data_IF_606852510146
#
_entry.id   IF_606852510146
#
_cell.length_a   1.000
_cell.length_b   1.000
_cell.length_c   1.000
_cell.angle_alpha   90.00
_cell.angle_beta   90.00
_cell.angle_gamma   90.00
#
_symmetry.space_group_name_H-M   'P 1'
#
loop_
_entity.id
_entity.type
_entity.pdbx_description
1 polymer ?
#
# COMPACT_ATOMS: atom_id res chain seq x y z
N UNK A 1 -44.07 -76.83 -3.72
CA UNK A 1 -44.23 -75.75 -2.81
C UNK A 1 -45.37 -75.68 -2.58
N UNK A 2 -45.25 -75.10 -0.73
CA UNK A 2 -46.99 -75.44 -0.18
C UNK A 2 -47.11 -73.79 -0.38
N UNK A 3 -48.50 -73.01 -0.80
CA UNK A 3 -48.85 -72.15 -0.91
C UNK A 3 -48.57 -70.59 -0.21
N UNK A 4 -48.33 -71.42 1.35
CA UNK A 4 -47.26 -70.78 2.27
C UNK A 4 -45.98 -70.30 1.83
N UNK A 5 -45.26 -70.79 1.48
CA UNK A 5 -43.95 -70.38 0.92
C UNK A 5 -44.21 -69.48 -0.15
N UNK A 6 -44.75 -69.29 -1.12
CA UNK A 6 -45.17 -68.01 -2.13
C UNK A 6 -46.11 -67.03 -0.97
N UNK A 7 -46.63 -67.43 -0.12
CA UNK A 7 -47.17 -65.93 0.55
C UNK A 7 -46.07 -65.00 1.42
N UNK A 8 -45.50 -66.11 2.30
CA UNK A 8 -44.11 -65.64 2.49
C UNK A 8 -43.16 -64.58 1.74
N UNK A 9 -43.02 -65.48 0.43
CA UNK A 9 -42.15 -64.74 -0.44
C UNK A 9 -42.53 -63.06 -0.95
N UNK A 10 -44.16 -63.19 -0.82
CA UNK A 10 -44.74 -62.21 -1.59
C UNK A 10 -44.47 -60.77 -0.82
N UNK A 11 -44.73 -61.25 0.48
CA UNK A 11 -44.17 -60.74 1.54
C UNK A 11 -43.36 -59.91 2.08
N UNK A 12 -42.22 -60.85 1.86
CA UNK A 12 -41.04 -60.20 1.72
C UNK A 12 -40.60 -59.15 0.77
N UNK A 13 -41.27 -59.53 -0.56
CA UNK A 13 -40.63 -59.03 -1.94
C UNK A 13 -41.55 -57.57 -1.79
N UNK A 14 -43.00 -57.28 -1.42
CA UNK A 14 -43.65 -55.92 -0.66
C UNK A 14 -42.58 -55.01 0.30
N UNK A 15 -42.47 -55.72 1.05
CA UNK A 15 -41.87 -54.99 2.13
C UNK A 15 -39.85 -54.11 1.65
N UNK A 16 -39.62 -55.42 0.72
CA UNK A 16 -38.43 -54.90 -0.01
C UNK A 16 -38.55 -53.83 -0.89
N UNK A 17 -40.05 -54.06 -1.65
CA UNK A 17 -40.75 -52.36 -2.32
C UNK A 17 -40.51 -51.35 -1.72
N UNK A 18 -41.39 -51.91 -0.50
CA UNK A 18 -41.54 -50.19 0.52
C UNK A 18 -40.26 -49.93 0.91
N UNK A 19 -39.09 -50.44 1.26
CA UNK A 19 -37.92 -50.18 1.86
C UNK A 19 -37.28 -49.28 0.40
N UNK A 20 -37.00 -49.82 -0.63
CA UNK A 20 -36.62 -49.56 -2.30
C UNK A 20 -37.55 -48.39 -2.43
N UNK A 21 -38.48 -48.30 -2.39
CA UNK A 21 -39.47 -46.96 -2.39
C UNK A 21 -39.19 -45.72 -1.28
N UNK A 22 -38.91 -45.80 -0.51
CA UNK A 22 -38.80 -45.06 0.64
C UNK A 22 -37.19 -44.60 0.26
N UNK A 23 -36.10 -45.15 0.21
CA UNK A 23 -35.05 -44.83 -0.34
C UNK A 23 -34.58 -44.15 -1.66
N UNK A 24 -35.51 -44.39 -2.56
CA UNK A 24 -35.67 -43.66 -3.60
C UNK A 24 -36.99 -42.48 -3.61
N UNK A 25 -36.91 -42.12 -2.99
CA UNK A 25 -38.01 -41.22 -2.45
C UNK A 25 -36.71 -40.21 -1.45
N UNK A 26 -36.16 -40.75 -0.56
CA UNK A 26 -34.82 -40.02 -0.10
C UNK A 26 -34.10 -39.50 -0.73
N UNK A 27 -33.88 -40.02 -1.54
CA UNK A 27 -32.70 -39.75 -2.94
C UNK A 27 -33.21 -38.80 -3.88
N UNK A 28 -34.48 -38.72 -4.26
CA UNK A 28 -34.93 -37.93 -4.87
C UNK A 28 -34.65 -36.44 -3.78
N UNK A 29 -35.45 -36.15 -2.68
CA UNK A 29 -35.06 -35.40 -2.06
C UNK A 29 -33.71 -34.61 -1.61
N UNK A 30 -32.74 -35.86 -1.54
CA UNK A 30 -31.22 -35.44 -1.73
C UNK A 30 -30.77 -34.64 -3.21
N UNK A 31 -31.29 -35.19 -4.34
CA UNK A 31 -31.30 -35.11 -5.62
C UNK A 31 -31.92 -33.07 -5.57
N UNK A 32 -32.45 -32.89 -5.32
CA UNK A 32 -33.40 -31.53 -5.33
C UNK A 32 -32.84 -30.56 -4.36
N UNK A 33 -32.64 -31.31 -2.95
CA UNK A 33 -31.38 -30.32 -1.90
C UNK A 33 -30.11 -30.27 -3.02
N UNK A 34 -29.40 -30.92 -3.61
CA UNK A 34 -27.95 -30.51 -4.05
C UNK A 34 -28.37 -29.42 -5.32
N UNK A 35 -29.51 -29.48 -6.39
CA UNK A 35 -30.21 -28.71 -7.38
C UNK A 35 -29.97 -27.71 -6.50
N UNK A 36 -30.98 -27.17 -5.78
CA UNK A 36 -30.69 -25.79 -4.71
C UNK A 36 -29.65 -25.25 -4.55
N UNK A 37 -29.29 -25.81 -3.81
CA UNK A 37 -27.35 -25.71 -3.48
C UNK A 37 -26.95 -25.12 -4.60
N UNK A 38 -27.23 -26.32 -5.15
CA UNK A 38 -25.83 -25.59 -6.84
C UNK A 38 -26.62 -24.00 -7.65
N UNK A 39 -27.43 -23.82 -7.85
CA UNK A 39 -28.35 -22.56 -7.97
C UNK A 39 -28.07 -21.50 -7.22
N UNK A 40 -27.96 -22.18 -6.06
CA UNK A 40 -27.83 -20.81 -5.10
C UNK A 40 -25.88 -20.35 -4.97
N UNK A 41 -25.37 -21.40 -5.24
CA UNK A 41 -23.83 -21.53 -5.35
C UNK A 41 -23.55 -20.56 -7.02
N UNK A 42 -24.17 -21.11 -7.69
CA UNK A 42 -24.31 -20.48 -9.35
C UNK A 42 -24.59 -19.04 -9.27
N UNK A 43 -25.35 -18.15 -8.33
CA UNK A 43 -26.42 -16.78 -8.45
C UNK A 43 -25.32 -16.17 -7.83
N UNK A 44 -24.60 -16.51 -6.23
CA UNK A 44 -23.50 -16.07 -5.56
C UNK A 44 -22.37 -16.06 -6.59
N UNK A 45 -21.81 -16.87 -7.09
CA UNK A 45 -20.92 -16.37 -8.70
C UNK A 45 -20.99 -16.01 -9.58
N UNK A 46 -22.18 -15.50 -9.69
CA UNK A 46 -22.47 -14.30 -10.76
C UNK A 46 -22.39 -13.16 -10.10
N UNK A 47 -23.15 -12.50 -8.64
CA UNK A 47 -22.94 -11.52 -8.20
C UNK A 47 -21.49 -11.31 -8.27
N UNK A 48 -20.51 -12.30 -7.71
CA UNK A 48 -19.50 -11.78 -7.01
C UNK A 48 -18.66 -11.60 -7.43
N UNK A 49 -18.30 -12.57 -8.99
CA UNK A 49 -18.57 -11.96 -10.63
C UNK A 49 -18.53 -10.30 -10.91
N UNK A 50 -19.96 -10.11 -10.93
CA UNK A 50 -20.64 -9.11 -11.41
C UNK A 50 -19.57 -7.92 -10.31
N UNK A 51 -19.36 -7.84 -9.53
CA UNK A 51 -18.50 -6.80 -8.17
C UNK A 51 -17.24 -6.72 -8.75
N UNK A 52 -16.88 -7.90 -9.05
CA UNK A 52 -15.38 -7.69 -9.79
C UNK A 52 -15.24 -6.49 -10.81
N UNK A 53 -15.98 -7.72 -11.76
CA UNK A 53 -15.52 -5.95 -12.77
C UNK A 53 -16.25 -4.77 -12.71
N UNK A 54 -16.69 -4.88 -11.72
CA UNK A 54 -17.40 -3.57 -11.67
C UNK A 54 -16.78 -3.04 -10.38
N UNK A 55 -16.08 -3.48 -9.88
CA UNK A 55 -14.07 -2.71 -9.07
C UNK A 55 -12.97 -2.54 -10.36
N UNK A 56 -12.92 -3.64 -11.01
CA UNK A 56 -11.92 -3.42 -12.40
C UNK A 56 -12.37 -2.05 -12.92
N UNK A 57 -13.41 -1.97 -13.45
CA UNK A 57 -14.20 -0.92 -13.98
C UNK A 57 -13.68 0.95 -13.23
N UNK A 58 -13.95 0.67 -12.04
CA UNK A 58 -14.04 1.74 -11.50
C UNK A 58 -12.13 1.81 -10.87
N UNK A 59 -11.47 0.85 -10.56
CA UNK A 59 -9.94 1.19 -10.83
C UNK A 59 -9.35 1.45 -11.93
N UNK A 60 -9.71 1.03 -13.05
CA UNK A 60 -9.42 1.63 -14.56
C UNK A 60 -9.90 3.07 -14.53
N UNK A 61 -10.79 3.77 -14.35
CA UNK A 61 -11.67 4.87 -14.39
C UNK A 61 -10.70 6.01 -13.35
N UNK A 62 -10.37 5.28 -11.82
CA UNK A 62 -9.47 6.36 -10.71
C UNK A 62 -7.88 6.17 -11.65
N UNK A 63 -7.67 5.22 -12.16
CA UNK A 63 -6.39 5.25 -12.81
C UNK A 63 -6.39 6.03 -13.66
N UNK A 64 -6.95 6.43 -14.90
CA UNK A 64 -7.18 7.27 -15.76
C UNK A 64 -6.74 8.67 -15.31
N UNK A 65 -7.97 8.88 -14.49
CA UNK A 65 -8.33 10.54 -13.58
C UNK A 65 -7.04 10.59 -13.37
N UNK A 66 -6.20 9.46 -12.26
CA UNK A 66 -4.44 10.07 -11.90
C UNK A 66 -4.11 10.10 -12.59
N UNK A 67 -3.76 9.54 -13.72
CA UNK A 67 -2.43 9.96 -14.78
C UNK A 67 -3.09 11.41 -15.62
N UNK A 68 -4.42 11.38 -15.71
CA UNK A 68 -4.74 12.84 -16.15
C UNK A 68 -4.27 14.24 -15.63
N UNK A 69 -4.45 14.19 -14.40
CA UNK A 69 -4.17 14.71 -12.72
C UNK A 69 -2.22 15.07 -13.24
N UNK A 70 -2.07 13.84 -13.31
CA UNK A 70 -0.50 13.85 -12.81
C UNK A 70 -0.05 14.37 -14.48
N UNK A 71 -0.35 14.22 -15.89
CA UNK A 71 -0.10 15.04 -16.99
C UNK A 71 -0.40 16.62 -17.28
N UNK A 72 -1.36 17.09 -16.46
CA UNK A 72 -2.13 18.37 -15.88
C UNK A 72 -1.03 19.14 -14.96
N UNK A 73 -0.49 18.36 -14.25
CA UNK A 73 0.35 19.13 -12.89
C UNK A 73 2.05 19.15 -13.94
N UNK A 74 2.51 18.25 -13.82
CA UNK A 74 3.43 18.13 -14.99
C UNK A 74 3.65 19.04 -16.00
N UNK A 75 2.42 19.85 -17.01
CA UNK A 75 2.55 20.82 -17.62
C UNK A 75 2.25 22.03 -17.28
N UNK A 76 1.82 22.00 -15.73
CA UNK A 76 1.73 23.40 -15.12
C UNK A 76 3.00 23.66 -14.79
N UNK A 77 4.10 22.89 -14.28
CA UNK A 77 4.84 22.78 -13.74
C UNK A 77 5.96 22.95 -14.76
N UNK A 78 5.80 22.89 -16.20
CA UNK A 78 6.97 22.98 -17.31
C UNK A 78 6.83 24.29 -17.65
N UNK A 79 5.46 25.00 -17.39
CA UNK A 79 5.37 26.08 -17.77
C UNK A 79 5.71 27.35 -16.79
N UNK A 80 5.73 26.92 -15.37
CA UNK A 80 6.36 27.72 -14.31
C UNK A 80 8.08 27.83 -14.46
N UNK A 81 8.33 26.72 -14.93
CA UNK A 81 9.74 26.51 -15.13
C UNK A 81 10.30 27.50 -16.77
N UNK A 82 9.42 27.46 -17.48
CA UNK A 82 9.74 28.39 -18.77
C UNK A 82 9.67 30.19 -17.67
N UNK A 83 8.85 30.46 -17.11
CA UNK A 83 8.58 31.56 -16.76
C UNK A 83 9.78 32.16 -15.79
N UNK A 84 10.01 30.97 -15.01
CA UNK A 84 11.34 31.04 -14.01
C UNK A 84 12.65 31.40 -15.31
N UNK A 85 12.97 30.72 -15.88
CA UNK A 85 13.57 30.90 -16.86
C UNK A 85 14.17 31.99 -18.12
N UNK A 86 12.77 32.29 -18.23
CA UNK A 86 12.41 34.37 -19.29
C UNK A 86 13.18 34.95 -17.80
N UNK A 87 12.69 35.11 -16.43
CA UNK A 87 13.00 35.97 -15.54
C UNK A 87 13.96 36.36 -15.12
N UNK A 88 15.04 34.95 -15.45
CA UNK A 88 16.61 34.91 -15.05
C UNK A 88 17.27 35.48 -16.00
N UNK A 89 16.82 35.37 -17.68
CA UNK A 89 17.31 36.09 -18.81
C UNK A 89 17.18 37.47 -18.76
N UNK A 90 16.29 38.07 -18.01
CA UNK A 90 16.08 39.38 -17.96
C UNK A 90 16.66 39.66 -17.28
N UNK A 91 16.99 39.41 -16.05
CA UNK A 91 17.25 39.31 -14.84
C UNK A 91 18.81 39.91 -14.67
N UNK A 92 19.23 38.85 -15.78
CA UNK A 92 20.98 38.81 -16.19
C UNK A 92 21.09 39.84 -17.42
N UNK A 93 20.09 40.52 -18.46
CA UNK A 93 20.38 41.60 -18.96
C UNK A 93 20.55 42.76 -18.25
N UNK A 94 19.41 42.80 -17.24
CA UNK A 94 19.68 44.20 -15.98
C UNK A 94 20.90 44.19 -15.17
N UNK A 95 21.13 42.66 -15.03
CA UNK A 95 22.44 42.89 -14.02
C UNK A 95 23.38 43.84 -15.07
N UNK A 96 23.72 43.30 -16.69
CA UNK A 96 24.50 43.67 -17.58
C UNK A 96 24.60 45.24 -17.52
N UNK A 97 23.56 45.88 -17.57
CA UNK A 97 22.86 47.05 -18.08
C UNK A 97 23.17 48.11 -16.87
N UNK A 98 23.22 47.07 -15.79
CA UNK A 98 23.62 48.12 -14.14
C UNK A 98 25.51 48.21 -14.20
N UNK A 99 25.85 46.87 -14.29
CA UNK A 99 27.53 46.97 -14.35
C UNK A 99 27.86 48.20 -15.26
N UNK A 100 27.32 48.09 -16.79
CA UNK A 100 27.39 49.25 -17.95
C UNK A 100 27.45 50.52 -17.14
N UNK A 101 26.51 50.78 -16.50
CA UNK A 101 25.90 52.11 -15.78
C UNK A 101 26.94 52.30 -14.81
N UNK A 102 27.62 51.96 -13.70
CA UNK A 102 28.38 51.44 -13.02
C UNK A 102 30.10 51.87 -13.64
N UNK A 103 30.23 50.92 -14.54
CA UNK A 103 31.41 51.40 -14.78
C UNK A 103 31.70 53.03 -15.89
N UNK A 104 30.75 53.49 -16.14
CA UNK A 104 30.34 54.81 -17.03
C UNK A 104 30.41 55.85 -15.43
N UNK A 105 29.69 55.07 -14.58
CA UNK A 105 29.90 56.78 -13.38
C UNK A 105 30.70 56.72 -13.00
N UNK A 106 31.68 55.53 -12.93
CA UNK A 106 33.25 55.53 -12.51
C UNK A 106 33.98 56.41 -13.04
N UNK A 107 34.05 55.65 -14.49
CA UNK A 107 34.47 56.78 -15.44
C UNK A 107 34.43 58.52 -15.38
N UNK A 108 33.31 58.62 -15.81
CA UNK A 108 32.60 60.21 -15.56
C UNK A 108 33.50 60.70 -13.89
N UNK A 109 33.07 59.92 -12.70
CA UNK A 109 33.49 60.53 -11.89
C UNK A 109 35.19 60.38 -11.69
N UNK A 110 35.73 59.59 -12.28
CA UNK A 110 37.41 59.90 -12.42
C UNK A 110 37.68 61.07 -13.24
N UNK A 111 37.00 61.27 -14.25
CA UNK A 111 37.46 62.74 -15.11
C UNK A 111 37.15 63.90 -14.35
N UNK A 112 35.92 63.93 -13.79
CA UNK A 112 35.46 64.62 -12.90
C UNK A 112 36.91 65.40 -11.78
N UNK A 113 37.42 64.16 -11.57
CA UNK A 113 38.63 64.29 -10.38
C UNK A 113 39.71 64.83 -11.25
N UNK A 114 40.37 64.28 -12.31
CA UNK A 114 41.37 65.04 -13.08
C UNK A 114 41.26 66.33 -13.35
N UNK A 115 39.77 67.08 -14.15
CA UNK A 115 39.84 68.30 -14.42
C UNK A 115 39.83 69.11 -13.24
N UNK A 116 39.41 68.72 -12.11
CA UNK A 116 39.22 69.57 -10.60
C UNK A 116 41.00 69.25 -9.74
N UNK A 117 41.83 68.85 -10.53
CA UNK A 117 43.02 69.07 -10.06
C UNK A 117 43.77 69.82 -11.21
N UNK A 118 43.54 69.51 -12.42
CA UNK A 118 43.70 70.24 -13.46
C UNK A 118 43.32 72.05 -13.21
N UNK A 119 42.49 72.24 -12.81
CA UNK A 119 42.02 73.61 -12.12
C UNK A 119 42.72 74.33 -11.28
N UNK A 120 42.68 73.46 -9.91
CA UNK A 120 43.46 73.55 -8.73
C UNK A 120 45.30 74.35 -9.27
N UNK A 121 45.31 73.10 -9.85
CA UNK A 121 46.91 73.89 -10.83
C UNK A 121 46.93 75.06 -11.58
N UNK A 122 46.16 75.27 -12.44
CA UNK A 122 46.12 76.74 -12.51
C UNK A 122 45.86 77.46 -12.14
N UNK A 123 45.09 77.34 -11.19
CA UNK A 123 45.02 78.93 -9.88
C UNK A 123 46.09 78.67 -9.03
N UNK A 124 46.85 77.54 -8.62
CA UNK A 124 48.24 77.86 -8.24
C UNK A 124 49.56 78.67 -8.76
N UNK A 125 49.51 78.08 -10.51
CA UNK A 125 50.48 78.87 -11.14
C UNK A 125 49.93 80.27 -11.06
N UNK A 126 48.52 80.54 -11.44
CA UNK A 126 48.48 82.24 -11.70
C UNK A 126 48.66 82.81 -10.53
N UNK A 127 48.39 82.44 -9.28
CA UNK A 127 48.43 82.90 -7.93
C UNK A 127 50.21 83.31 -7.84
N UNK A 128 51.15 82.16 -8.18
CA UNK A 128 52.47 82.58 -8.30
C UNK A 128 52.72 83.27 -9.29
N UNK A 129 52.11 83.61 -10.24
CA UNK A 129 52.52 84.71 -11.53
C UNK A 129 52.36 85.77 -10.79
N UNK A 130 50.99 86.15 -10.31
CA UNK A 130 50.58 87.06 -9.36
C UNK A 130 51.56 87.59 -8.38
N UNK A 131 52.56 86.76 -7.61
CA UNK A 131 53.03 87.50 -6.26
C UNK A 131 54.54 87.55 -6.91
N UNK A 132 55.11 87.06 -8.07
CA UNK A 132 55.88 87.27 -9.16
C UNK A 132 55.40 88.44 -9.88
N UNK A 133 55.18 89.23 -10.06
CA UNK A 133 54.38 90.64 -10.72
C UNK A 133 54.32 91.57 -9.58
N UNK A 134 53.61 90.79 -8.24
CA UNK A 134 54.10 91.70 -7.18
C UNK A 134 55.17 92.07 -6.63
N UNK A 135 55.76 91.00 -6.55
CA UNK A 135 57.26 91.40 -6.49
C UNK A 135 58.24 92.14 -7.21
N UNK A 136 58.25 92.28 -8.71
CA UNK A 136 58.79 93.09 -9.51
C UNK A 136 58.12 94.08 -9.35
N UNK A 137 56.85 94.73 -9.17
CA UNK A 137 56.53 95.98 -8.51
C UNK A 137 56.82 96.70 -7.50
N UNK A 138 57.63 95.70 -6.40
CA UNK A 138 57.92 96.20 -5.15
C UNK A 138 59.95 96.52 -5.67
N UNK A 139 59.91 96.13 -6.54
CA UNK A 139 61.50 96.45 -6.90
C UNK A 139 61.37 97.46 -8.15
N UNK A 140 60.28 97.87 -8.64
CA UNK A 140 59.73 99.09 -9.59
C UNK A 140 59.50 100.27 -8.63
N UNK A 141 58.94 99.91 -7.96
CA UNK A 141 58.50 101.23 -7.27
C UNK A 141 59.34 102.27 -6.21
N UNK A 142 60.68 102.29 -6.44
CA UNK A 142 61.56 103.20 -6.25
C UNK A 142 61.70 104.25 -7.35
N UNK A 143 61.22 103.70 -8.36
CA UNK A 143 61.28 104.72 -9.76
C UNK A 143 60.24 104.93 -10.73
N UNK A 144 59.51 106.00 -10.76
CA UNK A 144 58.35 106.69 -11.53
C UNK A 144 57.02 106.97 -10.48
N UNK A 145 57.41 107.71 -9.84
CA UNK A 145 56.39 108.67 -9.56
C UNK A 145 56.27 109.90 -9.83
N UNK A 146 55.77 110.13 -11.28
CA UNK A 146 55.93 111.70 -11.86
C UNK A 146 55.30 111.92 -13.06
N UNK A 147 54.33 112.72 -13.33
CA UNK A 147 53.39 113.16 -14.46
C UNK A 147 52.51 112.80 -14.24
N UNK A 148 51.34 113.55 -13.84
CA UNK A 148 50.56 114.40 -14.45
C UNK A 148 49.48 114.26 -15.21
N UNK A 149 48.27 115.11 -14.60
CA UNK A 149 46.63 115.38 -15.17
C UNK A 149 47.06 115.42 -17.14
N UNK A 150 45.62 114.93 -17.64
CA UNK A 150 44.85 115.82 -18.25
C UNK A 150 43.81 115.25 -18.11
N UNK A 151 42.53 115.48 -19.05
CA UNK A 151 41.41 115.01 -19.50
C UNK A 151 40.14 114.44 -18.63
N UNK A 152 39.56 115.66 -18.76
CA UNK A 152 38.32 115.96 -17.87
C UNK A 152 37.06 115.83 -18.42
N UNK A 153 37.06 115.73 -19.71
CA UNK A 153 35.61 115.70 -20.67
C UNK A 153 35.27 114.56 -21.63
N UNK A 154 36.29 113.67 -21.97
CA UNK A 154 36.06 112.20 -22.51
C UNK A 154 36.15 110.94 -21.71
N UNK A 155 36.88 111.29 -20.14
CA UNK A 155 36.90 110.71 -18.79
C UNK A 155 34.93 109.70 -18.15
N UNK A 156 34.15 111.40 -18.60
CA UNK A 156 32.83 110.74 -18.10
C UNK A 156 31.92 110.25 -19.18
N UNK A 157 32.04 110.00 -20.42
CA UNK A 157 31.83 109.55 -21.41
C UNK A 157 32.26 108.02 -21.43
N UNK A 158 33.49 107.58 -20.92
CA UNK A 158 34.37 106.42 -20.73
C UNK A 158 33.63 105.54 -19.45
N UNK A 159 33.38 106.36 -18.46
CA UNK A 159 33.01 105.75 -17.38
C UNK A 159 31.33 105.68 -17.31
N UNK A 160 30.37 106.07 -18.24
CA UNK A 160 29.75 105.43 -18.15
C UNK A 160 29.07 104.13 -19.61
N UNK A 161 30.43 104.20 -20.54
CA UNK A 161 30.04 103.11 -21.18
C UNK A 161 30.92 101.76 -20.44
N UNK A 162 31.87 102.08 -19.29
CA UNK A 162 32.28 100.78 -18.89
C UNK A 162 30.74 100.60 -17.67
N UNK A 163 30.19 101.33 -16.83
CA UNK A 163 29.33 101.19 -16.18
C UNK A 163 27.90 100.78 -16.94
N UNK A 164 27.70 101.14 -18.06
CA UNK A 164 26.65 100.28 -19.19
C UNK A 164 27.21 98.56 -19.34
N UNK A 165 28.44 98.56 -19.75
CA UNK A 165 29.16 97.16 -20.23
C UNK A 165 28.76 96.33 -18.83
N UNK A 166 29.38 96.78 -17.53
CA UNK A 166 29.22 96.17 -16.14
C UNK A 166 27.75 95.51 -15.61
N UNK A 167 26.77 96.67 -16.11
CA UNK A 167 25.40 96.23 -15.80
C UNK A 167 24.67 95.39 -16.90
N UNK A 168 25.22 95.57 -18.20
CA UNK A 168 24.89 94.40 -19.12
C UNK A 168 25.41 92.87 -18.91
N UNK A 169 26.50 92.90 -18.24
CA UNK A 169 27.52 92.06 -17.95
C UNK A 169 26.96 91.13 -16.70
N UNK A 170 26.24 91.71 -15.65
CA UNK A 170 25.31 91.56 -15.00
C UNK A 170 24.06 90.90 -14.73
N UNK A 171 23.28 91.96 -15.25
CA UNK A 171 22.11 91.44 -15.97
C UNK A 171 22.07 90.46 -16.65
N UNK A 172 22.88 89.87 -17.23
CA UNK A 172 23.51 88.70 -18.21
C UNK A 172 23.90 87.56 -17.76
N UNK A 173 24.30 88.10 -16.45
CA UNK A 173 24.53 86.53 -15.38
C UNK A 173 23.89 86.25 -14.35
N UNK A 174 23.17 87.55 -14.52
CA UNK A 174 21.64 87.15 -13.20
C UNK A 174 20.31 86.31 -14.26
N UNK A 175 20.24 86.30 -15.61
CA UNK A 175 19.51 85.43 -16.50
C UNK A 175 20.19 84.53 -16.80
N UNK A 176 21.14 83.89 -16.67
CA UNK A 176 22.10 83.03 -16.51
C UNK A 176 21.67 81.97 -15.22
N UNK A 177 21.98 82.64 -14.30
CA UNK A 177 21.54 81.65 -13.16
C UNK A 177 20.12 81.18 -12.34
N UNK A 178 19.26 82.72 -13.38
CA UNK A 178 17.43 81.70 -13.29
C UNK A 178 17.64 80.77 -14.54
N UNK A 179 18.30 80.76 -15.33
CA UNK A 179 18.19 79.76 -16.37
C UNK A 179 18.47 78.35 -14.88
N UNK A 180 19.69 78.42 -15.01
CA UNK A 180 20.47 77.25 -14.04
C UNK A 180 19.37 76.41 -12.98
N UNK A 181 18.99 77.68 -11.74
CA UNK A 181 18.23 77.61 -10.79
C UNK A 181 17.08 76.87 -11.22
N UNK A 182 16.16 77.63 -12.57
CA UNK A 182 15.06 76.22 -13.26
C UNK A 182 15.14 75.09 -13.63
N UNK A 183 16.13 74.92 -14.05
CA UNK A 183 16.89 73.30 -14.47
C UNK A 183 16.99 72.88 -13.47
N UNK A 184 17.66 73.51 -12.16
CA UNK A 184 17.61 72.55 -10.98
C UNK A 184 16.54 72.08 -10.33
N UNK A 185 15.60 72.81 -10.56
CA UNK A 185 14.26 73.00 -9.56
C UNK A 185 13.41 71.87 -10.41
N UNK A 186 13.90 71.65 -11.57
CA UNK A 186 13.01 70.48 -12.63
C UNK A 186 13.60 69.15 -11.82
N UNK A 187 15.13 69.14 -11.78
CA UNK A 187 15.76 68.30 -11.52
C UNK A 187 15.34 67.22 -10.02
N UNK A 188 15.79 68.58 -9.27
CA UNK A 188 14.54 68.38 -7.92
C UNK A 188 13.32 67.78 -7.48
N UNK A 189 12.80 68.73 -8.64
CA UNK A 189 11.19 67.70 -8.11
C UNK A 189 10.96 66.35 -9.17
N UNK A 190 11.75 66.25 -10.09
CA UNK A 190 12.01 64.49 -10.68
C UNK A 190 12.49 63.88 -9.40
N UNK A 191 13.74 64.59 -8.97
CA UNK A 191 14.48 62.93 -7.55
C UNK A 191 13.29 63.40 -6.91
N UNK A 192 12.41 63.90 -6.17
CA UNK A 192 11.23 63.58 -5.62
C UNK A 192 10.26 62.85 -5.62
N UNK A 193 10.06 62.64 -7.28
CA UNK A 193 8.63 61.93 -7.73
C UNK A 193 9.73 60.71 -7.31
N UNK A 194 10.98 60.27 -7.94
CA UNK A 194 11.27 59.03 -7.99
C UNK A 194 11.61 58.46 -6.46
N UNK A 195 11.77 59.18 -5.87
CA UNK A 195 12.13 59.08 -4.08
C UNK A 195 10.67 58.26 -3.66
N UNK A 196 9.55 58.94 -4.21
CA UNK A 196 8.09 58.76 -3.64
C UNK A 196 7.51 56.99 -4.31
N UNK A 197 7.93 56.85 -5.77
CA UNK A 197 7.89 55.75 -6.34
C UNK A 197 8.71 54.52 -5.66
N UNK A 198 10.03 54.83 -5.26
CA UNK A 198 11.16 54.21 -4.58
C UNK A 198 10.29 53.52 -3.11
N UNK A 199 9.34 54.49 -2.65
CA UNK A 199 9.09 54.37 -1.17
C UNK A 199 7.83 53.58 -0.97
N UNK A 200 6.82 53.99 -2.62
CA UNK A 200 5.69 53.20 -2.67
C UNK A 200 6.11 51.67 -2.71
N UNK A 201 6.91 51.41 -3.85
CA UNK A 201 7.34 49.77 -4.23
C UNK A 201 8.26 49.36 -2.86
N UNK A 202 8.96 49.98 -1.71
CA UNK A 202 9.58 49.45 -0.83
C UNK A 202 8.67 49.04 0.18
N UNK A 203 7.44 49.35 0.26
CA UNK A 203 6.40 49.10 1.08
C UNK A 203 5.34 48.27 0.54
N UNK A 204 5.44 48.00 -0.65
CA UNK A 204 4.55 46.57 -2.10
C UNK A 204 5.54 45.26 -1.49
N UNK A 205 6.86 45.52 -1.85
CA UNK A 205 7.75 44.32 -1.36
C UNK A 205 7.99 43.61 0.19
N UNK A 206 7.85 44.99 0.77
CA UNK A 206 7.45 44.45 2.50
C UNK A 206 6.01 44.11 2.83
N UNK A 207 4.71 44.27 2.22
CA UNK A 207 3.48 43.29 2.22
C UNK A 207 3.72 41.99 1.75
N UNK A 208 4.07 41.86 0.59
CA UNK A 208 4.05 40.77 -0.31
C UNK A 208 4.94 40.38 0.61
N UNK A 209 6.24 40.13 1.36
CA UNK A 209 6.98 39.40 2.21
C UNK A 209 6.58 38.71 3.55
N UNK A 210 5.32 39.86 4.15
CA UNK A 210 4.74 39.17 5.00
C UNK A 210 3.46 38.11 4.55
N UNK A 211 2.87 37.88 3.34
CA UNK A 211 1.91 37.24 2.61
C UNK A 211 3.03 36.20 2.75
N UNK A 212 4.02 35.74 1.57
CA UNK A 212 4.98 34.92 1.56
C UNK A 212 5.20 34.31 2.84
N UNK A 213 5.70 34.99 4.13
CA UNK A 213 5.79 34.66 5.49
C UNK A 213 4.87 33.70 6.16
N UNK A 214 3.54 34.16 5.92
CA UNK A 214 2.40 33.34 6.48
C UNK A 214 2.06 32.48 5.70
N UNK A 215 2.48 32.20 4.48
CA UNK A 215 2.22 31.23 3.27
C UNK A 215 3.55 29.93 3.73
N UNK A 216 4.84 30.52 4.24
CA UNK A 216 6.15 29.62 4.37
C UNK A 216 5.56 28.99 5.87
N UNK A 217 5.12 29.77 7.01
CA UNK A 217 4.25 28.77 8.76
C UNK A 217 3.29 28.09 7.86
N UNK A 218 2.68 28.09 7.04
CA UNK A 218 1.38 27.55 6.65
C UNK A 218 2.24 26.17 6.27
N UNK A 219 2.76 26.39 4.78
CA UNK A 219 3.18 24.96 4.46
C UNK A 219 3.89 24.13 5.40
N UNK A 220 5.02 24.81 6.37
CA UNK A 220 5.38 23.98 7.63
C UNK A 220 4.95 23.29 7.82
N UNK A 221 3.71 23.86 8.83
CA UNK A 221 2.34 23.14 9.41
C UNK A 221 1.72 21.81 8.50
N UNK A 222 2.10 22.01 7.60
CA UNK A 222 1.07 20.81 6.67
C UNK A 222 2.07 19.96 6.31
N UNK A 223 3.53 20.04 5.77
CA UNK A 223 4.60 19.09 6.27
C UNK A 223 5.04 18.55 7.22
N UNK A 224 4.47 18.97 8.42
CA UNK A 224 4.79 18.51 9.80
C UNK A 224 4.07 17.39 10.09
N UNK A 225 2.32 17.65 9.69
CA UNK A 225 1.53 16.81 9.55
C UNK A 225 1.52 16.17 8.37
N UNK A 226 1.92 15.93 7.52
CA UNK A 226 1.76 14.84 6.54
C UNK A 226 3.24 13.97 7.19
N UNK A 227 4.35 14.22 7.44
CA UNK A 227 5.16 13.80 8.23
C UNK A 227 5.23 12.96 9.65
N UNK A 228 4.09 13.25 10.36
CA UNK A 228 3.66 12.60 11.30
C UNK A 228 2.34 11.56 11.24
N UNK A 229 1.49 11.58 9.82
CA UNK A 229 0.91 10.48 9.28
C UNK A 229 1.55 9.50 8.87
N UNK A 230 2.83 10.03 7.42
CA UNK A 230 3.75 9.35 7.33
C UNK A 230 4.20 7.96 8.30
N UNK A 231 4.75 8.86 9.41
CA UNK A 231 5.04 8.20 10.66
C UNK A 231 4.03 7.06 11.29
N UNK A 232 2.70 7.30 11.25
CA UNK A 232 1.92 6.63 11.75
C UNK A 232 1.42 5.44 10.84
N UNK A 233 1.45 5.73 9.50
CA UNK A 233 1.16 5.00 8.41
C UNK A 233 2.21 3.44 8.52
N UNK A 234 4.14 4.31 8.18
CA UNK A 234 4.69 3.51 8.64
C UNK A 234 4.47 2.30 9.44
N UNK A 235 4.48 2.87 10.80
CA UNK A 235 4.02 2.12 11.77
C UNK A 235 2.93 1.01 12.03
N UNK A 236 2.24 1.07 11.36
CA UNK A 236 1.16 0.67 11.06
C UNK A 236 1.04 -0.64 9.95
N UNK A 237 2.05 0.16 9.08
CA UNK A 237 2.63 -1.21 7.94
C UNK A 237 3.27 -2.28 8.30
N UNK A 238 4.39 -1.86 9.37
CA UNK A 238 5.14 -2.78 10.27
C UNK A 238 4.61 -3.98 11.09
N UNK A 239 2.95 -3.57 11.71
CA UNK A 239 2.51 -3.81 13.17
C UNK A 239 1.84 -5.05 11.70
N UNK A 240 0.62 -4.91 10.42
CA UNK A 240 -0.23 -5.87 9.48
C UNK A 240 1.35 -6.60 9.21
N UNK A 241 2.67 -6.00 8.84
CA UNK A 241 3.62 -7.52 8.17
C UNK A 241 4.03 -8.16 9.05
N UNK A 242 4.17 -7.98 10.89
CA UNK A 242 4.48 -8.72 11.63
C UNK A 242 3.51 -9.66 12.23
N UNK A 243 2.19 -9.04 11.83
CA UNK A 243 1.02 -10.13 11.95
C UNK A 243 0.91 -11.08 10.60
N UNK A 244 0.99 -10.72 9.66
CA UNK A 244 1.25 -11.67 8.67
C UNK A 244 2.12 -12.27 8.89
N UNK A 245 3.19 -12.31 8.80
CA UNK A 245 4.48 -13.20 9.15
C UNK A 245 4.04 -14.19 10.11
N UNK A 246 3.26 -13.52 11.33
CA UNK A 246 2.94 -14.83 12.02
C UNK A 246 1.94 -15.89 12.07
N UNK A 247 1.03 -15.43 11.41
CA UNK A 247 -0.17 -16.40 10.39
C UNK A 247 0.54 -17.36 9.49
N UNK A 248 1.47 -16.73 8.79
CA UNK A 248 1.87 -17.69 7.86
C UNK A 248 2.86 -19.10 8.57
N UNK A 249 3.56 -18.38 9.67
CA UNK A 249 4.28 -19.23 10.82
C UNK A 249 3.49 -20.18 11.50
N UNK A 250 2.29 -19.60 11.95
CA UNK A 250 1.42 -21.14 12.31
C UNK A 250 0.86 -21.64 11.81
N UNK A 251 0.43 -21.63 10.25
CA UNK A 251 0.02 -21.81 9.20
C UNK A 251 1.20 -23.10 8.91
N UNK A 252 1.95 -22.86 8.66
CA UNK A 252 3.53 -23.53 8.53
C UNK A 252 3.58 -24.58 9.72
N UNK A 253 3.53 -24.15 10.86
CA UNK A 253 3.46 -24.99 12.07
C UNK A 253 2.35 -26.14 12.10
N UNK A 254 0.77 -25.39 12.03
CA UNK A 254 0.00 -26.55 11.77
C UNK A 254 -0.10 -27.13 10.67
N UNK A 255 0.34 -26.74 9.52
CA UNK A 255 0.71 -28.26 8.07
C UNK A 255 1.54 -28.89 8.68
N UNK A 256 2.80 -28.86 9.84
CA UNK A 256 3.66 -29.64 9.81
C UNK A 256 3.51 -30.84 10.99
N UNK A 257 2.45 -30.29 12.37
CA UNK A 257 2.05 -31.03 13.01
C UNK A 257 1.14 -31.84 12.49
N UNK A 258 0.18 -31.56 11.58
CA UNK A 258 -0.73 -32.88 10.62
C UNK A 258 -0.11 -33.97 10.13
N UNK A 259 0.89 -33.28 9.35
CA UNK A 259 1.66 -34.19 8.64
C UNK A 259 2.71 -35.22 9.42
N UNK A 260 2.94 -34.74 10.73
CA UNK A 260 3.57 -35.39 11.27
C UNK A 260 2.29 -36.31 12.26
N UNK A 261 1.30 -36.04 12.55
CA UNK A 261 0.99 -37.13 12.93
C UNK A 261 0.30 -38.53 12.06
N UNK A 262 0.14 -37.96 10.70
CA UNK A 262 -0.43 -38.80 9.84
C UNK A 262 1.26 -39.78 9.38
N UNK A 263 2.07 -39.21 9.50
CA UNK A 263 3.38 -40.40 9.27
C UNK A 263 3.42 -41.04 10.75
N UNK A 264 3.00 -40.53 11.69
CA UNK A 264 3.28 -41.72 13.28
C UNK A 264 1.94 -42.81 12.93
N UNK A 265 0.84 -42.36 12.51
CA UNK A 265 -0.46 -43.19 12.38
C UNK A 265 -0.06 -44.15 11.39
N UNK A 266 0.79 -43.69 10.08
CA UNK A 266 1.05 -44.70 8.83
C UNK A 266 2.48 -45.58 9.57
N UNK A 267 3.39 -45.27 10.48
CA UNK A 267 4.06 -46.30 11.37
C UNK A 267 3.33 -47.12 12.20
N UNK A 268 2.06 -46.71 12.89
CA UNK A 268 1.85 -47.40 14.02
C UNK A 268 0.66 -48.43 13.16
N UNK A 269 0.49 -48.36 11.95
CA UNK A 269 -0.07 -49.32 10.71
C UNK A 269 0.88 -50.20 10.51
N UNK A 270 1.82 -49.92 10.09
CA UNK A 270 2.75 -50.76 9.65
C UNK A 270 3.37 -51.60 10.76
N UNK A 271 3.62 -51.39 11.88
CA UNK A 271 3.35 -51.92 13.00
C UNK A 271 2.82 -52.83 13.42
N UNK A 272 1.98 -52.96 13.16
CA UNK A 272 0.12 -53.47 14.00
C UNK A 272 -0.08 -54.43 12.72
N UNK A 273 0.43 -54.61 11.23
CA UNK A 273 -0.07 -55.32 10.69
C UNK A 273 1.23 -56.37 10.47
N UNK A 274 1.70 -57.84 10.80
CA UNK A 274 2.29 -59.21 11.00
C UNK A 274 2.76 -59.25 9.45
N UNK A 275 1.50 -59.27 8.17
CA UNK A 275 2.11 -59.28 6.77
C UNK A 275 1.70 -58.07 6.08
N UNK A 276 2.31 -57.55 5.53
CA UNK A 276 2.83 -57.06 3.60
C UNK A 276 4.11 -56.82 3.66
N UNK A 277 4.20 -56.60 2.49
CA UNK A 277 5.48 -56.10 1.74
C UNK A 277 5.50 -54.55 1.62
N UNK A 278 6.70 -53.88 1.92
CA UNK A 278 6.80 -52.65 2.44
C UNK A 278 6.62 -52.10 0.97
N UNK A 279 5.52 -50.92 0.59
CA UNK A 279 6.19 -49.89 -0.49
C UNK A 279 7.59 -49.18 -0.72
N UNK A 280 7.65 -49.70 -1.69
CA UNK A 280 9.42 -49.32 -2.36
C UNK A 280 9.54 -47.87 -2.31
N UNK A 281 9.73 -47.33 -1.04
CA UNK A 281 10.33 -46.32 -0.99
C UNK A 281 11.37 -46.40 0.66
N UNK A 282 11.99 -46.84 0.71
CA UNK A 282 13.19 -46.98 1.86
C UNK A 282 13.66 -44.95 1.47
N UNK A 283 13.14 -44.32 2.52
CA UNK A 283 13.62 -43.14 3.00
C UNK A 283 13.51 -41.64 1.84
N UNK A 284 12.36 -41.42 1.59
CA UNK A 284 12.19 -40.06 1.00
C UNK A 284 10.69 -39.43 1.56
N UNK A 285 11.12 -38.65 1.84
CA UNK A 285 10.01 -37.49 2.32
C UNK A 285 8.49 -37.72 1.58
N UNK A 286 7.22 -38.19 2.17
CA UNK A 286 6.26 -38.26 1.64
C UNK A 286 5.60 -37.09 1.76
N UNK A 287 4.95 -36.42 0.39
CA UNK A 287 3.71 -35.24 0.51
C UNK A 287 2.88 -35.85 1.37
N UNK A 288 1.68 -34.23 2.22
CA UNK A 288 0.55 -34.27 2.46
C UNK A 288 -0.26 -35.62 1.72
N UNK A 289 -0.04 -35.27 0.22
CA UNK A 289 -1.13 -36.13 -0.50
C UNK A 289 -1.08 -37.51 -0.87
N UNK A 290 0.20 -38.29 -0.48
CA UNK A 290 0.85 -39.31 -0.98
C UNK A 290 0.28 -40.14 0.68
N UNK A 291 1.09 -39.50 1.79
CA UNK A 291 0.31 -39.90 3.06
C UNK A 291 -1.18 -40.10 2.96
N UNK A 292 -1.85 -39.18 2.78
CA UNK A 292 -3.46 -39.18 3.48
C UNK A 292 -4.05 -40.35 2.48
N UNK A 293 -3.19 -40.84 0.95
CA UNK A 293 -3.83 -41.73 -0.06
C UNK A 293 -3.41 -43.05 0.39
N UNK A 294 -2.19 -43.25 0.91
CA UNK A 294 -1.53 -44.43 1.60
C UNK A 294 -2.52 -44.90 2.66
N UNK A 295 -2.65 -44.33 3.77
CA UNK A 295 -3.56 -44.46 4.96
C UNK A 295 -4.79 -44.71 4.76
N UNK A 296 -5.32 -43.86 3.67
CA UNK A 296 -7.34 -44.44 2.67
C UNK A 296 -7.33 -45.90 2.54
N UNK A 297 -6.12 -45.76 1.74
CA UNK A 297 -5.93 -47.35 1.36
C UNK A 297 -5.66 -48.41 1.82
N UNK A 298 -5.05 -48.07 3.13
CA UNK A 298 -4.90 -49.01 4.14
C UNK A 298 -6.17 -49.25 5.01
N UNK A 299 -6.70 -48.54 5.56
CA UNK A 299 -8.16 -48.27 6.19
C UNK A 299 -8.93 -48.85 4.98
N UNK A 300 -9.31 -48.89 3.67
CA UNK A 300 -9.90 -49.86 3.24
C UNK A 300 -9.94 -51.17 3.28
N UNK A 301 -8.74 -51.15 3.08
CA UNK A 301 -8.52 -52.35 3.09
C UNK A 301 -8.62 -53.31 4.32
N UNK A 302 -7.96 -52.78 5.65
CA UNK A 302 -8.30 -53.26 7.01
C UNK A 302 -10.27 -53.40 6.91
N UNK A 303 -10.78 -52.58 6.77
CA UNK A 303 -12.14 -52.62 6.64
C UNK A 303 -12.54 -53.79 6.01
N UNK A 304 -11.72 -54.28 4.66
CA UNK A 304 -12.50 -55.11 3.45
C UNK A 304 -12.31 -56.31 4.32
N UNK A 305 -11.25 -56.71 4.87
CA UNK A 305 -10.36 -57.85 5.20
C UNK A 305 -11.47 -58.05 6.66
N UNK A 306 -12.05 -57.27 7.73
CA UNK A 306 -12.31 -57.08 8.85
C UNK A 306 -13.79 -57.99 8.79
N UNK A 307 -14.83 -57.11 7.32
CA UNK A 307 -16.12 -57.09 7.39
C UNK A 307 -16.38 -58.86 6.27
N UNK A 308 -14.57 -59.37 5.74
CA UNK A 308 -14.36 -60.60 5.57
C UNK A 308 -14.77 -61.86 6.21
N UNK A 309 -13.87 -61.58 7.30
CA UNK A 309 -13.56 -62.17 8.33
C UNK A 309 -15.18 -62.15 9.24
N UNK A 310 -15.95 -61.17 9.43
CA UNK A 310 -16.82 -61.22 9.71
C UNK A 310 -17.94 -62.24 9.38
N UNK A 311 -17.97 -62.03 8.20
CA UNK A 311 -18.85 -62.99 7.28
C UNK A 311 -18.51 -64.65 7.53
N UNK A 312 -17.68 -64.56 7.69
CA UNK A 312 -16.86 -65.90 7.71
C UNK A 312 -17.50 -66.66 9.50
N UNK A 313 -17.01 -65.71 10.44
CA UNK A 313 -17.81 -66.09 11.69
C UNK A 313 -19.20 -66.16 11.60
N UNK A 314 -19.88 -65.35 10.81
CA UNK A 314 -21.33 -65.58 10.76
C UNK A 314 -21.81 -66.73 10.01
N UNK A 315 -21.50 -66.96 9.06
CA UNK A 315 -20.72 -68.67 8.46
C UNK A 315 -21.15 -69.51 9.65
N UNK A 316 -19.93 -69.59 10.03
CA UNK A 316 -19.57 -70.16 11.43
C UNK A 316 -20.45 -70.76 12.41
N UNK A 317 -21.33 -69.58 13.00
CA UNK A 317 -22.53 -69.59 13.82
C UNK A 317 -23.61 -70.24 13.18
N UNK A 318 -23.93 -69.69 11.80
CA UNK A 318 -25.21 -70.39 10.84
C UNK A 318 -24.83 -72.32 11.17
N UNK A 319 -23.53 -72.75 10.84
CA UNK A 319 -23.14 -74.36 10.83
C UNK A 319 -23.43 -74.71 12.08
N UNK A 320 -22.66 -74.03 13.19
CA UNK A 320 -22.86 -74.43 14.40
C UNK A 320 -24.05 -74.87 15.08
N UNK A 321 -24.87 -73.42 14.86
CA UNK A 321 -26.14 -73.52 15.14
C UNK A 321 -27.28 -75.02 14.30
N UNK A 322 -26.86 -74.91 12.87
CA UNK A 322 -27.46 -76.09 12.70
C UNK A 322 -27.15 -77.62 12.68
N UNK A 323 -25.92 -77.85 13.27
CA UNK A 323 -25.57 -78.92 13.73
C UNK A 323 -25.63 -79.05 15.42
N UNK A 324 -26.39 -78.21 16.16
CA UNK A 324 -26.59 -78.03 17.70
C UNK A 324 -28.36 -78.55 17.44
N UNK A 325 -29.20 -77.50 16.82
CA UNK A 325 -30.23 -78.25 16.25
C UNK A 325 -30.34 -79.79 15.93
N UNK A 326 -29.43 -80.27 14.63
CA UNK A 326 -29.57 -81.45 14.82
C UNK A 326 -29.16 -82.63 15.93
N UNK A 327 -28.16 -82.19 16.70
CA UNK A 327 -27.76 -83.29 18.30
C UNK A 327 -28.73 -83.07 18.90
N UNK A 328 -29.90 -81.81 18.99
CA UNK A 328 -30.87 -81.61 19.75
C UNK A 328 -32.03 -82.85 19.24
N UNK A 329 -32.20 -83.08 18.15
CA UNK A 329 -33.10 -83.80 17.47
C UNK A 329 -33.01 -85.02 17.62
N UNK A 330 -31.62 -85.58 17.06
CA UNK A 330 -31.10 -86.62 17.52
C UNK A 330 -31.04 -87.36 19.06
N UNK A 331 -30.98 -86.40 20.16
CA UNK A 331 -31.27 -86.56 21.87
C UNK A 331 -32.37 -86.76 21.83
N UNK A 332 -33.36 -85.77 21.52
CA UNK A 332 -34.81 -86.27 21.60
C UNK A 332 -35.29 -87.84 21.21
N UNK A 333 -34.23 -88.48 19.79
CA UNK A 333 -34.77 -89.32 19.59
C UNK A 333 -33.97 -90.40 20.00
N UNK A 334 -33.34 -90.42 20.64
CA UNK A 334 -32.01 -91.13 21.64
C UNK A 334 -33.13 -91.60 22.98
N UNK A 335 -33.95 -90.55 23.66
CA UNK A 335 -34.61 -90.53 24.30
C UNK A 335 -35.70 -91.21 23.95
N UNK A 336 -36.54 -91.14 23.36
CA UNK A 336 -38.00 -91.78 22.46
C UNK A 336 -37.03 -92.89 22.17
N UNK A 337 -36.28 -93.79 21.73
CA UNK A 337 -36.11 -94.85 22.18
C UNK A 337 -35.97 -95.66 22.98
N UNK A 338 -34.76 -94.84 24.44
CA UNK A 338 -35.18 -95.46 25.60
C UNK A 338 -36.00 -95.64 26.46
N UNK A 339 -37.29 -94.75 26.24
CA UNK A 339 -38.46 -94.88 27.06
C UNK A 339 -39.03 -96.00 26.24
N UNK A 340 -39.45 -96.00 24.82
CA UNK A 340 -39.84 -97.07 24.17
C UNK A 340 -39.61 -98.64 24.72
N UNK A 341 -37.84 -98.53 24.49
CA UNK A 341 -37.41 -99.61 25.09
C UNK A 341 -37.60 -100.28 26.36
N UNK A 342 -37.60 -99.17 27.20
CA UNK A 342 -38.11 -99.07 29.25
C UNK A 342 -39.51 -100.04 29.21
N UNK A 343 -40.10 -99.22 28.29
CA UNK A 343 -41.61 -99.64 28.62
C UNK A 343 -41.83 -101.11 28.00
N UNK A 344 -41.34 -101.27 26.73
CA UNK A 344 -41.27 -103.49 26.60
C UNK A 344 -40.48 -103.63 27.51
N UNK A 345 -39.59 -103.26 27.98
CA UNK A 345 -38.83 -103.85 29.65
C UNK A 345 -39.91 -104.23 30.23
N UNK A 346 -40.35 -103.48 30.82
CA UNK A 346 -41.59 -103.14 31.81
C UNK A 346 -42.55 -104.51 31.77
N UNK A 347 -43.29 -104.22 30.31
CA UNK A 347 -44.03 -105.12 29.89
C UNK A 347 -43.72 -106.90 29.95
N UNK A 348 -42.11 -107.40 29.54
CA UNK A 348 -41.81 -108.49 29.95
C UNK A 348 -41.60 -109.09 30.50
N UNK A 349 -41.08 -107.88 31.72
CA UNK A 349 -41.51 -108.17 33.15
C UNK A 349 -42.29 -108.11 34.12
N UNK A 350 -43.66 -107.89 33.62
CA UNK A 350 -44.64 -107.93 34.52
C UNK A 350 -45.55 -109.29 33.55
N UNK A 351 -45.03 -109.38 32.51
CA UNK A 351 -45.48 -110.96 31.69
C UNK A 351 -44.46 -111.88 32.54
N UNK A 352 -43.64 -112.20 32.53
CA UNK A 352 -42.56 -112.98 33.33
C UNK A 352 -43.07 -112.86 34.42
N UNK A 353 -43.21 -111.97 35.47
CA UNK A 353 -43.88 -112.13 36.62
C UNK A 353 -45.48 -113.37 36.40
N UNK A 354 -46.18 -112.47 35.89
CA UNK A 354 -47.52 -113.01 35.57
C UNK A 354 -47.42 -114.86 35.47
N UNK A 355 -46.44 -114.97 34.33
CA UNK A 355 -46.21 -116.22 34.29
C UNK A 355 -45.34 -117.22 34.87
N UNK A 356 -44.74 -116.53 36.20
CA UNK A 356 -43.86 -117.04 37.39
C UNK A 356 -44.84 -117.51 38.48
N UNK A 357 -46.24 -116.30 39.00
CA UNK A 357 -46.95 -116.52 39.24
C UNK A 357 -48.22 -117.53 39.18
N UNK A 358 -48.30 -117.92 38.04
CA UNK A 358 -49.44 -119.26 37.42
C UNK A 358 -48.50 -120.25 37.58
N UNK A 359 -47.11 -120.04 37.82
CA UNK A 359 -46.75 -121.69 37.79
C UNK A 359 -46.28 -121.79 39.07
N UNK A 360 -46.31 -121.28 39.96
CA UNK A 360 -46.24 -121.05 41.42
C UNK A 360 -47.38 -121.57 41.59
N UNK A 361 -48.60 -121.04 41.55
CA UNK A 361 -49.84 -121.32 41.59
C UNK A 361 -50.36 -122.73 40.88
N UNK A 362 -49.54 -123.37 40.48
CA UNK A 362 -49.71 -124.60 40.08
C UNK A 362 -48.97 -125.59 40.73
N UNK A 363 -47.79 -125.20 41.61
CA UNK A 363 -46.72 -126.05 42.12
C UNK A 363 -47.43 -125.97 43.62
N UNK A 364 -48.81 -125.19 44.57
CA UNK A 364 -49.45 -124.97 45.49
C UNK A 364 -50.59 -125.93 45.57
N UNK A 365 -50.66 -126.49 44.37
CA UNK A 365 -52.06 -127.33 43.95
C UNK A 365 -52.25 -128.70 43.61
N UNK A 366 -50.36 -129.18 43.50
CA UNK A 366 -49.93 -130.46 43.90
C UNK A 366 -50.10 -130.98 45.72
#
# INVERSE_FOLDING_TARGET
MRMRDLEEALEVEKNSHTEISSRLELLKQKCEELERAYDHERDKSCDTSHKLTQLEKDFLTMKTDLIGQLDQEKAASAELIGQLEQERAESGKLSVKLQEQEKVWTERQQEISRALVCVQQSYETLLSDLDHVVQQYQQQGAIHAQNTEEGGKHKASALMDILRKTLHYYNTQLQESVIVMQKLNHEVRQKDETITDLQRNMQECEARGVCVNEEVKRLRVCVANAAADLRSLKTQHTNTQTQMNKLQQQHHNDFQEKLTFLHTLYQRLLAGCVLMTPPHSMLGSFSWAELSIVVQEHVDRLTSDLSAANQKVSRLESVCEGKSAALESVSAQLRQREESWSKQREDLSTQNTHLNNQLQHKIQVQ
#
